data_IF_461998212227
#
_entry.id   IF_461998212227
#
_cell.length_a   1.000
_cell.length_b   1.000
_cell.length_c   1.000
_cell.angle_alpha   90.00
_cell.angle_beta   90.00
_cell.angle_gamma   90.00
#
_symmetry.space_group_name_H-M   'P 1'
#
loop_
_entity.id
_entity.type
_entity.pdbx_description
1 polymer ?
#
# COMPACT_ATOMS: atom_id res chain seq x y z
N UNK A 1 -15.21 14.47 35.78
CA UNK A 1 -13.74 13.44 36.45
C UNK A 1 -13.21 13.22 35.23
N UNK A 2 -11.89 13.97 34.82
CA UNK A 2 -10.73 13.97 33.79
C UNK A 2 -10.44 12.81 33.34
N UNK A 3 -10.65 11.54 34.00
CA UNK A 3 -10.00 10.38 33.89
C UNK A 3 -11.05 9.96 33.29
N UNK A 4 -12.27 9.98 33.03
CA UNK A 4 -13.35 9.50 32.66
C UNK A 4 -13.40 10.00 31.09
N UNK A 5 -13.30 11.04 30.70
CA UNK A 5 -13.09 11.77 29.51
C UNK A 5 -11.47 11.23 28.90
N UNK A 6 -10.33 10.71 29.35
CA UNK A 6 -9.26 10.90 29.32
C UNK A 6 -9.56 9.22 28.41
N UNK A 7 -10.33 8.42 29.35
CA UNK A 7 -10.37 6.89 29.13
C UNK A 7 -11.43 7.15 28.07
N UNK A 8 -12.70 7.46 27.56
CA UNK A 8 -13.59 7.76 26.12
C UNK A 8 -12.61 8.14 25.24
N UNK A 9 -11.58 8.98 25.37
CA UNK A 9 -10.65 9.64 24.28
C UNK A 9 -9.76 8.46 23.61
N UNK A 10 -9.51 7.95 25.26
CA UNK A 10 -8.54 6.86 24.26
C UNK A 10 -9.40 5.54 23.62
N UNK A 11 -9.81 5.05 24.45
CA UNK A 11 -11.36 4.32 23.16
C UNK A 11 -11.67 4.81 22.04
N UNK A 12 -12.22 5.75 21.97
CA UNK A 12 -12.15 6.81 20.63
C UNK A 12 -10.98 6.78 19.27
N UNK A 13 -10.03 7.40 20.37
CA UNK A 13 -8.86 7.10 19.46
C UNK A 13 -8.39 5.94 19.02
N UNK A 14 -8.27 4.39 19.65
CA UNK A 14 -8.09 3.14 19.32
C UNK A 14 -9.40 2.62 18.38
N UNK A 15 -10.56 2.76 18.35
CA UNK A 15 -11.16 2.39 17.25
C UNK A 15 -11.29 2.85 15.82
N UNK A 16 -10.72 4.29 15.75
CA UNK A 16 -10.60 4.97 14.71
C UNK A 16 -8.81 4.54 14.16
N UNK A 17 -7.94 4.39 14.69
CA UNK A 17 -7.08 3.61 14.43
C UNK A 17 -6.87 2.24 13.72
N UNK A 18 -7.96 1.26 14.88
CA UNK A 18 -8.22 -0.20 14.07
C UNK A 18 -8.83 -0.11 12.99
N UNK A 19 -10.21 1.04 12.23
CA UNK A 19 -11.14 0.98 11.23
C UNK A 19 -9.65 1.94 10.60
N UNK A 20 -9.13 2.96 10.82
CA UNK A 20 -8.46 3.16 9.50
C UNK A 20 -7.41 2.22 9.07
N UNK A 21 -6.59 1.05 10.09
CA UNK A 21 -5.88 0.04 10.19
C UNK A 21 -6.20 -1.16 8.68
N UNK A 22 -8.01 -1.06 9.00
CA UNK A 22 -8.55 -2.44 8.48
C UNK A 22 -8.55 -1.61 6.55
N UNK A 23 -8.50 -0.13 6.77
CA UNK A 23 -8.94 0.21 5.31
C UNK A 23 -7.96 0.27 4.52
N UNK A 24 -6.74 0.11 5.48
CA UNK A 24 -5.33 0.42 5.04
C UNK A 24 -5.04 -1.58 4.01
N UNK A 25 -5.69 -2.66 5.31
CA UNK A 25 -5.57 -4.10 4.08
C UNK A 25 -6.87 -4.19 3.06
N UNK A 26 -7.94 -3.66 3.58
CA UNK A 26 -9.08 -3.97 2.18
C UNK A 26 -8.21 -2.88 0.78
N UNK A 27 -7.82 -1.77 1.53
CA UNK A 27 -6.82 -0.88 -0.07
C UNK A 27 -5.97 -1.63 -0.78
N UNK A 28 -5.63 -2.49 0.10
CA UNK A 28 -4.04 -3.30 -0.39
C UNK A 28 -4.48 -4.35 -1.20
N UNK A 29 -5.58 -5.41 -0.45
CA UNK A 29 -6.60 -6.51 -0.97
C UNK A 29 -6.69 -6.22 -2.56
N UNK A 30 -7.45 -5.02 -2.62
CA UNK A 30 -8.47 -4.36 -3.69
C UNK A 30 -7.30 -4.15 -4.93
N UNK A 31 -5.88 -3.34 -4.93
CA UNK A 31 -5.28 -2.65 -5.26
C UNK A 31 -4.57 -3.85 -5.83
N UNK A 32 -4.21 -4.81 -4.78
CA UNK A 32 -3.38 -6.39 -5.81
C UNK A 32 -3.93 -7.26 -6.57
N UNK A 33 -5.20 -7.26 -6.33
CA UNK A 33 -6.34 -8.02 -6.90
C UNK A 33 -6.60 -7.32 -8.22
N UNK A 34 -6.53 -6.15 -8.18
CA UNK A 34 -6.58 -5.21 -9.53
C UNK A 34 -5.76 -5.34 -10.44
N UNK A 35 -4.47 -5.27 -9.89
CA UNK A 35 -3.26 -5.29 -10.50
C UNK A 35 -3.25 -7.10 -10.78
N UNK A 36 -2.97 -7.77 -10.05
CA UNK A 36 -3.26 -9.45 -10.71
C UNK A 36 -4.18 -9.43 -11.47
N UNK A 37 -5.63 -9.48 -11.59
CA UNK A 37 -6.13 -9.47 -12.92
C UNK A 37 -6.32 -8.50 -13.98
N UNK A 38 -5.68 -7.23 -13.94
CA UNK A 38 -5.71 -6.49 -15.03
C UNK A 38 -4.36 -6.67 -15.96
N UNK A 39 -3.14 -7.20 -15.40
CA UNK A 39 -2.21 -7.92 -16.09
C UNK A 39 -2.04 -9.04 -16.14
N UNK A 40 -3.30 -10.25 -15.56
CA UNK A 40 -3.35 -11.53 -15.90
C UNK A 40 -2.15 -12.13 -14.97
N UNK A 41 -1.48 -11.43 -14.21
CA UNK A 41 -0.17 -11.76 -13.60
C UNK A 41 -0.15 -13.07 -11.98
N UNK A 42 0.74 -13.57 -12.16
CA UNK A 42 0.45 -13.93 -11.00
C UNK A 42 1.22 -13.46 -9.96
N UNK A 43 0.63 -13.74 -8.62
CA UNK A 43 0.67 -13.37 -7.37
C UNK A 43 2.82 -12.98 -6.74
N UNK A 44 4.08 -14.03 -7.52
CA UNK A 44 4.86 -13.75 -7.53
C UNK A 44 5.63 -13.14 -8.50
N UNK A 45 4.97 -13.05 -9.90
CA UNK A 45 5.37 -11.36 -10.30
C UNK A 45 4.98 -10.47 -9.89
N UNK A 46 3.47 -10.46 -9.48
CA UNK A 46 2.95 -9.05 -8.98
C UNK A 46 3.54 -8.63 -7.83
N UNK A 47 4.39 -9.48 -6.78
CA UNK A 47 4.94 -8.77 -5.57
C UNK A 47 6.18 -8.04 -5.59
N UNK A 48 6.90 -8.52 -7.31
CA UNK A 48 8.36 -7.63 -7.83
C UNK A 48 7.72 -6.73 -8.66
N UNK A 49 6.89 -6.15 -8.81
CA UNK A 49 6.06 -5.08 -9.15
C UNK A 49 6.92 -3.45 -7.89
N UNK A 50 7.24 -2.74 -8.90
CA UNK A 50 8.06 -2.07 -7.73
C UNK A 50 7.27 -0.71 -8.60
N UNK A 51 6.92 0.18 -7.36
CA UNK A 51 6.78 2.11 -8.38
C UNK A 51 7.88 2.38 -9.55
N UNK A 52 9.10 2.04 -9.26
CA UNK A 52 9.89 2.42 -10.26
C UNK A 52 9.74 1.96 -11.82
N UNK A 53 8.84 1.07 -11.67
CA UNK A 53 8.38 -0.20 -13.22
C UNK A 53 7.19 0.82 -13.47
N UNK A 54 6.59 1.51 -13.10
CA UNK A 54 5.20 2.18 -13.15
C UNK A 54 6.08 3.46 -13.91
N UNK A 55 5.13 3.16 -15.84
CA UNK A 55 5.98 4.30 -16.38
C UNK A 55 4.43 4.87 -17.25
N UNK A 56 4.04 6.20 -16.80
CA UNK A 56 2.97 6.98 -17.54
C UNK A 56 3.03 7.32 -19.15
N UNK A 57 2.68 6.63 -20.27
CA UNK A 57 2.51 6.91 -21.60
C UNK A 57 1.54 7.21 -21.76
N UNK A 58 1.02 8.55 -22.31
CA UNK A 58 -0.26 9.34 -22.54
C UNK A 58 -1.27 9.26 -22.11
N UNK A 59 -2.59 7.74 -22.19
CA UNK A 59 -3.50 7.69 -21.23
C UNK A 59 -3.37 6.40 -20.79
N UNK A 60 -2.54 6.10 -20.64
CA UNK A 60 -2.28 4.69 -20.02
C UNK A 60 -0.43 4.18 -19.10
N UNK A 61 -1.13 4.02 -18.07
CA UNK A 61 -0.02 3.10 -17.51
C UNK A 61 0.16 1.96 -17.50
N UNK A 62 2.03 2.09 -17.77
CA UNK A 62 2.38 0.95 -18.24
C UNK A 62 3.20 0.65 -17.00
N UNK A 63 3.36 -0.79 -16.80
CA UNK A 63 3.13 -1.66 -16.35
C UNK A 63 5.24 -2.62 -16.45
N UNK A 64 6.28 -2.47 -16.30
CA UNK A 64 7.26 -3.19 -16.34
C UNK A 64 7.76 -4.48 -15.95
N UNK A 65 7.69 -5.78 -16.07
CA UNK A 65 8.41 -6.61 -15.61
C UNK A 65 9.85 -6.71 -15.66
N UNK A 66 10.33 -6.59 -14.16
CA UNK A 66 11.82 -6.46 -14.03
C UNK A 66 12.51 -8.12 -14.62
N UNK A 67 11.52 -9.06 -13.89
CA UNK A 67 12.23 -10.54 -14.41
C UNK A 67 10.79 -11.37 -14.58
N UNK A 68 11.18 -12.18 -15.93
CA UNK A 68 9.78 -12.59 -16.49
C UNK A 68 10.32 -14.21 -16.71
N UNK A 69 9.98 -15.44 -16.15
CA UNK A 69 10.46 -16.80 -16.12
C UNK A 69 10.56 -17.22 -17.41
N UNK A 70 10.10 -16.77 -18.33
CA UNK A 70 10.55 -17.19 -20.12
C UNK A 70 11.62 -16.48 -20.50
N UNK A 71 12.26 -15.64 -20.00
CA UNK A 71 13.48 -14.46 -20.31
C UNK A 71 14.72 -14.81 -19.30
N UNK A 72 15.24 -16.29 -19.59
CA UNK A 72 16.46 -16.89 -18.44
C UNK A 72 17.73 -16.19 -18.82
N UNK A 73 17.99 -15.68 -20.33
CA UNK A 73 19.09 -15.07 -20.83
C UNK A 73 19.13 -13.56 -20.69
N UNK A 74 18.30 -12.90 -20.28
CA UNK A 74 17.95 -11.37 -19.94
C UNK A 74 17.66 -10.66 -21.62
N UNK A 75 17.97 -11.33 -22.77
CA UNK A 75 18.20 -10.17 -23.78
C UNK A 75 17.06 -9.76 -24.46
N UNK A 76 15.42 -10.62 -23.80
CA UNK A 76 14.49 -10.01 -24.28
C UNK A 76 14.53 -8.73 -23.61
N UNK A 77 13.50 -7.44 -25.24
CA UNK A 77 12.93 -6.53 -24.24
C UNK A 77 11.87 -6.29 -23.50
N UNK A 78 11.76 -5.77 -22.33
CA UNK A 78 10.84 -6.16 -21.16
C UNK A 78 9.78 -5.85 -21.96
N UNK A 79 8.34 -6.59 -22.31
CA UNK A 79 6.59 -6.63 -22.85
C UNK A 79 6.24 -5.43 -21.66
N UNK A 80 5.91 -4.53 -22.03
CA UNK A 80 5.58 -3.45 -21.16
C UNK A 80 3.63 -3.72 -21.02
N UNK A 81 3.11 -3.96 -19.88
CA UNK A 81 1.81 -3.94 -20.20
C UNK A 81 1.25 -2.57 -19.64
N UNK A 82 0.56 -2.57 -20.77
CA UNK A 82 -0.43 -1.25 -20.64
C UNK A 82 -1.63 -1.52 -19.59
N UNK A 83 -2.10 -0.72 -18.87
CA UNK A 83 -3.31 -0.77 -18.26
C UNK A 83 -3.61 0.73 -18.22
N UNK A 84 -5.42 0.85 -18.57
CA UNK A 84 -6.13 2.20 -18.65
C UNK A 84 -7.00 2.44 -17.66
N UNK A 85 -7.18 3.35 -17.97
CA UNK A 85 -8.56 4.02 -16.88
C UNK A 85 -9.69 3.62 -17.12
N UNK A 86 -10.65 3.14 -16.31
CA UNK A 86 -12.11 3.22 -16.60
C UNK A 86 -12.98 3.82 -15.45
N UNK A 87 -13.29 4.79 -16.70
CA UNK A 87 -14.22 6.00 -15.68
C UNK A 87 -15.44 5.77 -15.59
N UNK A 88 -16.05 4.44 -16.25
CA UNK A 88 -17.28 3.76 -16.19
C UNK A 88 -17.87 3.03 -14.88
N UNK A 89 -16.30 2.49 -14.89
CA UNK A 89 -16.15 1.79 -12.89
C UNK A 89 -15.09 2.24 -12.67
N UNK A 90 -15.57 2.56 -11.79
CA UNK A 90 -14.39 3.43 -10.56
C UNK A 90 -13.86 2.13 -9.70
N UNK A 91 -14.44 1.55 -9.35
CA UNK A 91 -14.02 0.41 -8.53
C UNK A 91 -13.37 -0.42 -8.88
N UNK A 92 -13.51 -0.87 -10.53
CA UNK A 92 -12.21 -1.88 -11.43
C UNK A 92 -11.25 -0.84 -11.80
N UNK A 93 -11.39 0.52 -12.07
CA UNK A 93 -10.15 1.34 -12.59
C UNK A 93 -9.14 0.62 -11.58
N UNK A 94 -8.06 0.19 -12.49
CA UNK A 94 -6.37 0.10 -11.38
C UNK A 94 -6.03 1.49 -11.24
N UNK A 95 -5.60 2.50 -12.51
CA UNK A 95 -5.25 3.64 -12.39
C UNK A 95 -5.98 4.27 -10.75
N UNK A 96 -7.53 4.52 -11.04
CA UNK A 96 -7.69 4.89 -9.62
C UNK A 96 -7.56 4.00 -8.07
N UNK A 97 -7.04 2.77 -8.53
CA UNK A 97 -6.91 2.35 -7.41
C UNK A 97 -5.25 2.32 -6.72
N UNK A 98 -4.22 2.63 -8.29
CA UNK A 98 -2.99 3.68 -7.36
C UNK A 98 -3.13 4.69 -7.05
N UNK A 99 -3.82 5.22 -7.61
CA UNK A 99 -4.12 7.06 -7.17
C UNK A 99 -4.82 6.97 -5.50
N UNK A 100 -5.38 5.64 -4.73
CA UNK A 100 -6.02 6.24 -4.03
C UNK A 100 -5.30 5.58 -3.38
N UNK A 101 -4.26 4.41 -3.39
CA UNK A 101 -3.49 3.92 -2.52
C UNK A 101 -2.05 4.69 -1.94
N UNK A 102 -1.58 5.74 -3.62
CA UNK A 102 -0.25 6.57 -3.13
C UNK A 102 -1.35 7.78 -2.22
N UNK A 103 -2.49 8.15 -2.04
CA UNK A 103 -2.72 9.07 -1.48
C UNK A 103 -3.23 8.81 0.07
N UNK A 104 -3.42 7.76 0.35
CA UNK A 104 -3.53 6.98 1.82
C UNK A 104 -2.00 6.98 2.58
N UNK A 105 -1.09 5.69 1.72
CA UNK A 105 -0.23 5.88 2.24
C UNK A 105 1.02 6.24 1.42
N UNK A 106 0.89 7.30 1.08
CA UNK A 106 2.29 8.28 0.37
C UNK A 106 3.55 7.30 -0.31
N UNK A 107 4.22 7.92 -1.10
CA UNK A 107 5.28 7.12 -1.61
C UNK A 107 6.47 6.58 -0.17
N UNK A 108 6.88 5.20 -0.57
CA UNK A 108 8.10 5.43 0.90
C UNK A 108 9.18 4.48 -0.27
N UNK A 109 10.40 4.83 0.21
CA UNK A 109 11.54 4.55 -0.48
C UNK A 109 12.45 3.49 -0.71
N UNK A 110 11.46 2.02 -0.09
CA UNK A 110 11.84 0.53 -0.69
C UNK A 110 11.58 0.16 -1.97
N UNK A 111 11.28 0.95 -2.52
CA UNK A 111 10.82 0.80 -3.78
C UNK A 111 9.69 -0.57 -4.58
N UNK A 112 9.48 -0.78 -3.90
CA UNK A 112 8.28 -1.92 -3.54
C UNK A 112 7.00 -1.55 -3.71
N UNK A 113 5.97 -1.92 -4.14
CA UNK A 113 4.33 -1.27 -4.71
C UNK A 113 3.76 -1.66 -2.89
N UNK A 114 4.01 -3.07 -3.49
CA UNK A 114 2.98 -3.75 -2.21
C UNK A 114 3.68 -4.34 -0.88
N UNK A 115 4.73 -3.49 -0.22
CA UNK A 115 5.44 -3.82 0.95
C UNK A 115 4.40 -3.41 1.99
N UNK A 116 3.02 -3.25 2.01
CA UNK A 116 2.28 -2.75 3.33
C UNK A 116 2.04 -3.20 4.17
N UNK A 117 2.48 -5.00 5.10
CA UNK A 117 2.55 -5.44 5.77
C UNK A 117 3.27 -4.16 6.49
N UNK A 118 4.40 -4.08 6.16
CA UNK A 118 5.61 -3.20 7.30
C UNK A 118 4.89 -1.96 7.72
N UNK A 119 3.85 -1.17 7.09
CA UNK A 119 3.49 0.07 7.56
C UNK A 119 2.54 0.12 8.53
N UNK A 120 1.50 -1.00 8.23
CA UNK A 120 0.70 -1.42 9.42
C UNK A 120 0.99 -2.20 10.72
N UNK A 121 2.06 -3.01 10.57
CA UNK A 121 2.98 -3.60 11.44
C UNK A 121 3.57 -2.30 12.36
N UNK A 122 4.32 -1.78 11.58
CA UNK A 122 4.68 -0.29 12.44
C UNK A 122 4.07 0.71 13.06
N UNK A 123 2.90 1.09 12.35
CA UNK A 123 2.01 1.62 13.18
C UNK A 123 1.23 1.24 14.52
N UNK A 124 1.40 -0.31 14.27
CA UNK A 124 0.83 -1.23 15.45
C UNK A 124 2.40 -1.20 16.71
N UNK A 125 3.34 -1.15 16.10
CA UNK A 125 4.28 -0.85 17.06
C UNK A 125 4.18 0.06 17.83
N UNK A 126 4.58 1.04 17.02
CA UNK A 126 4.69 3.00 17.13
C UNK A 126 3.64 2.94 17.96
N UNK A 127 2.57 1.95 18.03
CA UNK A 127 0.91 2.84 18.76
C UNK A 127 0.89 2.00 20.37
N UNK A 128 1.40 1.03 19.89
CA UNK A 128 1.28 0.02 20.85
C UNK A 128 2.60 0.69 22.31
N UNK A 129 3.46 1.32 22.23
CA UNK A 129 4.29 2.47 23.21
C UNK A 129 3.63 2.88 24.19
N UNK A 130 3.06 2.24 25.35
CA UNK A 130 2.40 2.80 26.33
C UNK A 130 3.80 3.93 26.58
N UNK A 131 3.53 6.07 26.53
CA UNK A 131 4.12 6.66 27.09
C UNK A 131 5.17 6.51 28.17
N UNK A 132 6.15 6.16 28.11
CA UNK A 132 7.46 5.85 29.18
C UNK A 132 6.93 7.43 30.11
N UNK A 133 6.35 7.49 31.09
CA UNK A 133 6.26 8.59 31.92
C UNK A 133 7.87 8.55 32.20
N UNK A 134 8.41 9.69 31.81
CA UNK A 134 9.22 10.45 32.41
C UNK A 134 9.12 10.97 34.21
N UNK A 135 9.43 9.96 34.65
CA UNK A 135 9.35 10.45 36.03
C UNK A 135 11.19 10.76 36.29
N UNK A 136 11.00 12.02 36.71
CA UNK A 136 11.74 13.11 37.06
C UNK A 136 12.73 12.67 38.29
N UNK A 137 13.85 12.62 38.04
CA UNK A 137 15.00 12.17 38.32
C UNK A 137 15.25 14.03 39.40
N UNK A 138 14.28 13.97 40.30
CA UNK A 138 14.34 15.04 41.77
C UNK A 138 14.98 14.12 42.87
N UNK A 139 16.33 14.63 42.67
CA UNK A 139 17.58 14.49 43.86
C UNK A 139 19.16 14.37 43.38
#
# INVERSE_FOLDING_TARGET
>A
SAIAYLFTQTETLRSHDFDSLMKCFELFGHLFLLVCWNLMCRVKSAENIRHAHLAWREDSTIIYFAHMKNDQDGNRPRDPRSVYANPIIPEICPVLGFGIYFAVLGFWQDGKLLLLLDRCSNKLKTGFRPNKFQQGKNT
#
